data_IF_673752004375
#
_entry.id   IF_673752004375
#
_cell.length_a   1.000
_cell.length_b   1.000
_cell.length_c   1.000
_cell.angle_alpha   90.00
_cell.angle_beta   90.00
_cell.angle_gamma   90.00
#
_symmetry.space_group_name_H-M   'P 1'
#
loop_
_entity.id
_entity.type
_entity.pdbx_description
1 polymer ?
#
# COMPACT_ATOMS: atom_id res chain seq x y z
N UNK A 1 -64.40 55.59 -0.39
CA UNK A 1 -63.21 56.58 -0.42
C UNK A 1 -62.40 55.81 0.52
N UNK A 2 -61.03 56.07 0.30
CA UNK A 2 -59.92 55.97 0.97
C UNK A 2 -59.58 54.80 1.37
N UNK A 3 -58.17 54.43 0.89
CA UNK A 3 -57.76 53.02 0.73
C UNK A 3 -56.40 53.97 2.46
N UNK A 4 -55.69 52.27 2.58
CA UNK A 4 -54.33 52.59 3.67
C UNK A 4 -53.95 51.53 4.48
N UNK A 5 -53.47 50.66 3.84
CA UNK A 5 -52.32 50.04 4.42
C UNK A 5 -51.28 49.92 5.51
N UNK A 6 -51.69 48.60 6.26
CA UNK A 6 -49.66 48.56 6.97
C UNK A 6 -50.25 47.66 7.78
N UNK A 7 -49.51 46.48 8.51
CA UNK A 7 -48.23 45.88 7.77
C UNK A 7 -48.02 44.58 8.69
N UNK A 8 -48.34 43.27 7.90
CA UNK A 8 -47.86 42.32 8.42
C UNK A 8 -46.33 42.12 8.52
N UNK A 9 -45.87 41.94 9.99
CA UNK A 9 -44.45 41.76 10.29
C UNK A 9 -45.18 39.89 11.23
N UNK A 10 -45.18 38.64 9.99
CA UNK A 10 -45.43 37.39 10.88
C UNK A 10 -43.54 37.26 10.62
N UNK A 11 -42.95 37.66 12.00
CA UNK A 11 -41.35 36.50 11.65
C UNK A 11 -41.67 35.43 11.78
N UNK A 12 -41.20 34.63 10.89
CA UNK A 12 -41.11 33.29 10.29
C UNK A 12 -39.71 33.13 11.07
N UNK A 13 -40.06 32.60 11.98
CA UNK A 13 -38.82 31.31 12.52
C UNK A 13 -38.65 30.48 11.28
N UNK A 14 -37.58 30.40 10.49
CA UNK A 14 -36.65 29.53 9.95
C UNK A 14 -36.78 28.87 11.04
N UNK A 15 -37.31 27.61 11.31
CA UNK A 15 -36.85 26.13 11.72
C UNK A 15 -35.99 25.92 10.59
N UNK A 16 -34.43 26.26 10.70
CA UNK A 16 -33.57 25.17 10.02
C UNK A 16 -33.39 23.94 10.49
N UNK A 17 -34.01 22.70 9.75
CA UNK A 17 -34.17 21.64 9.78
C UNK A 17 -32.71 21.68 9.45
N UNK A 18 -31.74 21.23 10.38
CA UNK A 18 -30.39 20.77 9.87
C UNK A 18 -31.38 19.30 8.93
N UNK A 19 -31.09 19.62 7.85
CA UNK A 19 -31.27 17.84 7.17
C UNK A 19 -30.26 17.07 7.78
N UNK A 20 -30.17 16.59 8.62
CA UNK A 20 -29.57 15.10 8.68
C UNK A 20 -30.03 14.49 7.33
N UNK A 21 -29.63 14.30 6.31
CA UNK A 21 -29.95 13.56 5.67
C UNK A 21 -30.29 12.09 5.78
N UNK A 22 -31.30 11.65 5.52
CA UNK A 22 -31.45 10.39 6.81
C UNK A 22 -30.96 9.47 5.06
N UNK A 23 -30.10 8.84 5.93
CA UNK A 23 -29.13 7.51 5.44
C UNK A 23 -30.41 6.98 4.34
N UNK A 24 -30.52 6.54 2.88
CA UNK A 24 -31.02 5.41 1.84
C UNK A 24 -30.79 4.11 3.10
N UNK A 25 -31.41 3.15 3.52
CA UNK A 25 -31.23 2.36 4.19
C UNK A 25 -30.74 1.04 2.87
N UNK A 26 -31.21 1.47 1.89
CA UNK A 26 -30.81 0.55 0.57
C UNK A 26 -29.34 0.85 -0.31
N UNK A 27 -29.10 1.99 0.70
CA UNK A 27 -27.87 2.59 -0.65
C UNK A 27 -26.38 2.77 0.56
N UNK A 28 -25.47 2.23 0.52
CA UNK A 28 -24.08 1.77 0.74
C UNK A 28 -23.31 3.00 0.42
N UNK A 29 -22.48 3.78 1.51
CA UNK A 29 -21.64 5.15 1.69
C UNK A 29 -20.53 4.19 2.03
N UNK A 30 -19.87 4.78 0.97
CA UNK A 30 -18.31 4.31 1.18
C UNK A 30 -17.38 5.11 1.46
N UNK A 31 -16.30 5.15 2.28
CA UNK A 31 -15.27 6.08 3.29
C UNK A 31 -14.38 5.59 2.11
N UNK A 32 -13.62 6.78 1.58
CA UNK A 32 -12.91 6.61 0.59
C UNK A 32 -11.19 7.48 0.89
N UNK A 33 -10.24 7.29 0.59
CA UNK A 33 -9.22 8.00 0.71
C UNK A 33 -9.57 9.05 -0.79
N UNK A 34 -9.71 10.65 -0.63
CA UNK A 34 -9.61 11.11 -1.65
C UNK A 34 -8.15 11.18 -2.80
N UNK A 35 -8.84 10.68 -4.37
CA UNK A 35 -7.64 10.59 -5.24
C UNK A 35 -7.00 9.75 -5.63
N UNK A 36 -7.70 8.33 -4.33
CA UNK A 36 -7.06 6.97 -4.13
C UNK A 36 -7.43 6.20 -5.74
N UNK A 37 -6.61 4.77 -5.87
CA UNK A 37 -7.52 3.85 -6.66
C UNK A 37 -8.80 3.56 -5.99
N UNK A 38 -9.06 3.26 -4.93
CA UNK A 38 -9.76 2.91 -4.55
C UNK A 38 -10.96 3.67 -4.70
N UNK A 39 -10.99 5.34 -4.55
CA UNK A 39 -11.89 6.24 -5.68
C UNK A 39 -12.82 5.91 -6.58
N UNK A 40 -11.73 5.88 -7.65
CA UNK A 40 -11.68 5.82 -8.64
C UNK A 40 -12.35 4.51 -9.35
N UNK A 41 -12.19 3.08 -8.11
CA UNK A 41 -12.89 1.94 -8.35
C UNK A 41 -14.51 2.24 -8.17
N UNK A 42 -14.61 2.57 -6.73
CA UNK A 42 -15.82 3.06 -6.50
C UNK A 42 -16.84 3.48 -7.43
N UNK A 43 -16.08 5.09 -8.16
CA UNK A 43 -16.77 5.94 -8.91
C UNK A 43 -17.26 5.13 -10.47
N UNK A 44 -16.17 4.43 -10.45
CA UNK A 44 -16.34 3.50 -11.81
C UNK A 44 -17.31 2.17 -12.23
N UNK A 45 -17.89 1.97 -10.90
CA UNK A 45 -19.17 1.01 -10.20
C UNK A 45 -20.12 1.82 -9.91
N UNK A 46 -20.48 3.54 -9.94
CA UNK A 46 -21.14 4.51 -9.29
C UNK A 46 -22.08 4.48 -8.01
N UNK A 47 -21.17 3.80 -7.33
CA UNK A 47 -21.16 3.49 -5.99
C UNK A 47 -20.70 5.05 -5.35
N UNK A 48 -21.77 5.79 -4.56
CA UNK A 48 -21.28 7.41 -3.19
C UNK A 48 -20.64 6.73 -2.24
N UNK A 49 -19.44 7.57 -2.42
CA UNK A 49 -18.59 7.71 -1.78
C UNK A 49 -18.23 9.00 -0.90
N UNK A 50 -17.57 9.08 0.06
CA UNK A 50 -17.38 9.98 1.05
C UNK A 50 -16.30 9.74 1.34
N UNK A 51 -15.41 11.19 0.36
CA UNK A 51 -13.81 11.49 0.71
C UNK A 51 -13.88 11.95 1.68
N UNK A 52 -12.09 11.23 2.48
CA UNK A 52 -11.54 11.57 3.30
C UNK A 52 -9.77 11.70 3.18
N UNK A 53 -9.12 12.13 3.64
CA UNK A 53 -7.83 12.50 3.45
C UNK A 53 -6.56 11.45 3.71
N UNK A 54 -7.10 10.23 4.43
CA UNK A 54 -6.47 9.10 4.68
C UNK A 54 -7.18 7.97 4.80
N UNK A 55 -6.54 6.54 4.13
CA UNK A 55 -6.88 5.61 4.42
C UNK A 55 -7.11 4.79 6.15
N UNK A 56 -6.31 5.26 6.77
CA UNK A 56 -6.75 5.13 8.41
C UNK A 56 -7.90 6.02 8.85
N UNK A 57 -8.41 7.44 8.47
CA UNK A 57 -9.57 8.08 8.31
C UNK A 57 -10.57 7.54 7.61
N UNK A 58 -10.85 6.69 6.72
CA UNK A 58 -11.22 5.92 6.14
C UNK A 58 -12.26 4.73 6.96
N UNK A 59 -11.06 4.18 7.22
CA UNK A 59 -11.61 3.28 8.58
C UNK A 59 -12.19 3.62 9.84
N UNK A 60 -12.09 4.90 10.42
CA UNK A 60 -12.45 5.69 11.49
C UNK A 60 -13.99 5.94 10.61
N UNK A 61 -14.35 6.32 9.67
CA UNK A 61 -15.87 6.55 9.42
C UNK A 61 -16.56 5.46 9.43
N UNK A 62 -15.93 4.14 9.47
CA UNK A 62 -17.06 3.01 9.58
C UNK A 62 -16.71 2.01 10.63
N UNK A 63 -16.04 2.77 11.56
CA UNK A 63 -16.01 2.10 13.01
C UNK A 63 -17.18 3.46 14.07
N UNK A 64 -16.70 4.61 13.38
CA UNK A 64 -17.85 5.71 13.96
C UNK A 64 -19.14 5.32 13.77
N UNK A 65 -19.48 4.43 12.50
CA UNK A 65 -20.79 4.46 11.81
C UNK A 65 -21.27 5.59 11.35
N UNK A 66 -20.03 6.17 10.85
CA UNK A 66 -20.87 7.94 9.48
C UNK A 66 -20.65 6.98 7.94
N UNK A 67 -20.06 6.49 7.88
CA UNK A 67 -20.16 5.34 6.66
C UNK A 67 -20.40 3.75 6.94
N UNK A 68 -21.07 3.32 5.83
CA UNK A 68 -21.32 1.57 5.69
C UNK A 68 -19.98 1.26 5.86
N UNK A 69 -19.53 1.02 4.77
CA UNK A 69 -17.77 1.04 4.25
C UNK A 69 -16.86 1.81 4.28
N UNK A 70 -15.47 1.18 3.99
CA UNK A 70 -14.56 1.77 3.65
C UNK A 70 -14.02 0.91 2.45
N UNK A 71 -13.08 1.96 1.71
CA UNK A 71 -12.15 1.04 0.20
C UNK A 71 -10.61 1.59 0.78
N UNK A 72 -10.32 0.51 0.98
CA UNK A 72 -8.65 1.07 1.15
C UNK A 72 -8.03 -0.28 0.71
N UNK A 73 -6.17 0.25 0.62
CA UNK A 73 -5.21 -0.73 0.66
C UNK A 73 -5.44 -2.11 1.45
N UNK A 74 -5.56 -3.42 0.33
CA UNK A 74 -5.28 -4.56 0.94
C UNK A 74 -4.24 -4.92 1.59
N UNK A 75 -3.11 -4.22 1.78
CA UNK A 75 -1.83 -3.92 2.68
C UNK A 75 -2.11 -3.63 4.14
N UNK A 76 -2.83 -2.06 4.28
CA UNK A 76 -3.43 -1.32 5.20
C UNK A 76 -4.26 -2.14 5.77
N UNK A 77 -5.45 -2.59 4.82
CA UNK A 77 -6.66 -3.41 5.64
C UNK A 77 -5.73 -4.53 6.61
N UNK A 78 -5.10 -5.47 6.36
CA UNK A 78 -4.05 -6.73 6.94
C UNK A 78 -3.79 -6.16 7.55
N UNK A 79 -2.96 -4.99 7.94
CA UNK A 79 -1.75 -4.34 9.04
C UNK A 79 -2.98 -3.58 10.10
N UNK A 80 -4.08 -2.94 9.86
CA UNK A 80 -5.00 -2.42 10.49
C UNK A 80 -6.68 -2.62 10.72
N UNK A 81 -7.37 -4.31 10.71
CA UNK A 81 -8.25 -4.68 11.13
C UNK A 81 -7.75 -5.81 11.67
N UNK A 82 -9.02 -6.66 12.11
CA UNK A 82 -9.45 -8.25 12.63
C UNK A 82 -8.45 -8.04 14.21
N UNK A 83 -8.51 -9.20 14.72
CA UNK A 83 -8.11 -9.43 16.08
C UNK A 83 -6.64 -9.41 16.19
N UNK A 84 -6.78 -8.13 17.39
CA UNK A 84 -5.31 -7.95 17.45
C UNK A 84 -4.74 -6.80 17.02
N UNK A 85 -5.64 -6.10 16.15
CA UNK A 85 -5.59 -4.77 16.02
C UNK A 85 -5.80 -3.54 16.04
N UNK A 86 -6.35 -2.43 15.32
CA UNK A 86 -6.73 -1.08 16.10
C UNK A 86 -8.01 -1.51 15.72
N UNK A 87 -8.39 -2.32 14.39
CA UNK A 87 -9.91 -2.37 14.31
C UNK A 87 -10.52 -3.64 14.16
N UNK A 88 -10.54 -4.44 16.03
CA UNK A 88 -10.61 -5.73 15.91
C UNK A 88 -12.07 -6.31 15.28
N UNK A 89 -13.33 -5.84 14.82
CA UNK A 89 -14.31 -5.87 14.52
C UNK A 89 -14.47 -5.64 12.75
N UNK A 90 -13.45 -4.83 12.39
CA UNK A 90 -13.83 -4.82 10.74
C UNK A 90 -13.15 -6.11 9.96
N UNK A 91 -13.74 -5.95 8.72
CA UNK A 91 -13.37 -6.98 7.90
C UNK A 91 -12.92 -6.79 6.76
N UNK A 92 -12.56 -7.31 5.47
CA UNK A 92 -12.58 -7.09 4.57
C UNK A 92 -13.37 -8.30 3.23
N UNK A 93 -14.25 -7.55 2.13
CA UNK A 93 -14.91 -8.56 1.54
C UNK A 93 -14.01 -8.58 0.38
N UNK A 94 -14.73 -7.83 -0.87
CA UNK A 94 -14.81 -7.63 -2.19
C UNK A 94 -13.10 -7.08 -2.56
N UNK A 95 -12.66 -7.32 -3.76
CA UNK A 95 -11.23 -7.09 -3.91
C UNK A 95 -11.85 -6.66 -5.61
N UNK A 96 -11.05 -5.05 -5.54
CA UNK A 96 -11.50 -4.03 -6.91
C UNK A 96 -10.87 -3.96 -7.55
N UNK A 97 -9.16 -4.16 -7.18
CA UNK A 97 -8.52 -4.18 -7.93
C UNK A 97 -7.20 -4.93 -7.68
N UNK A 98 -6.21 -5.13 -8.61
CA UNK A 98 -5.22 -6.46 -8.24
C UNK A 98 -3.97 -5.20 -8.64
N UNK A 99 -2.84 -5.36 -8.45
CA UNK A 99 -1.39 -4.45 -8.13
C UNK A 99 -0.20 -5.79 -7.93
N UNK A 100 0.20 -6.01 -8.77
CA UNK A 100 1.59 -6.94 -8.45
C UNK A 100 2.62 -6.13 -8.39
N UNK A 101 3.72 -6.75 -6.98
CA UNK A 101 4.56 -5.97 -6.41
C UNK A 101 6.20 -6.38 -6.80
N UNK A 102 6.72 -6.30 -6.91
CA UNK A 102 8.14 -6.32 -7.31
C UNK A 102 9.65 -5.51 -7.39
N UNK A 103 10.54 -6.19 -7.54
CA UNK A 103 12.08 -5.21 -6.67
C UNK A 103 12.20 -4.53 -7.86
N UNK A 104 12.65 -3.67 -8.52
CA UNK A 104 13.66 -2.80 -9.49
C UNK A 104 14.93 -2.68 -9.36
N UNK A 105 15.63 -3.28 -10.44
CA UNK A 105 17.00 -3.46 -10.68
C UNK A 105 17.42 -2.43 -11.63
N UNK A 106 18.88 -2.43 -11.98
CA UNK A 106 19.25 -2.14 -13.07
C UNK A 106 18.71 -2.89 -14.51
N UNK A 107 18.71 -2.04 -15.39
CA UNK A 107 18.52 -2.51 -16.32
C UNK A 107 19.08 -3.98 -16.97
N UNK A 108 18.88 -5.32 -17.10
CA UNK A 108 19.76 -6.31 -17.30
C UNK A 108 20.99 -6.65 -16.21
N UNK A 109 20.20 -6.17 -14.92
CA UNK A 109 20.99 -6.77 -14.01
C UNK A 109 20.82 -8.29 -13.48
N UNK A 110 21.62 -8.73 -12.80
CA UNK A 110 21.66 -10.04 -12.47
C UNK A 110 20.57 -10.22 -11.05
N UNK A 111 20.90 -9.35 -10.31
CA UNK A 111 20.39 -9.05 -9.40
C UNK A 111 18.65 -9.38 -9.00
N UNK A 112 18.06 -9.04 -10.20
CA UNK A 112 16.83 -9.71 -9.75
C UNK A 112 16.75 -11.01 -9.64
N UNK A 113 17.84 -11.90 -10.54
CA UNK A 113 17.33 -13.25 -10.53
C UNK A 113 18.04 -13.89 -9.52
N UNK A 114 18.71 -13.27 -8.33
CA UNK A 114 19.61 -13.10 -6.92
C UNK A 114 18.34 -13.13 -6.20
N UNK A 115 17.49 -12.12 -6.26
CA UNK A 115 16.77 -11.81 -5.10
C UNK A 115 15.42 -12.70 -5.51
N UNK A 116 14.92 -12.92 -6.45
CA UNK A 116 13.84 -14.27 -6.75
C UNK A 116 14.16 -15.42 -6.02
N UNK A 117 15.95 -15.84 -6.37
CA UNK A 117 16.19 -17.36 -5.40
C UNK A 117 16.58 -16.96 -3.93
N UNK A 118 16.56 -15.82 -3.34
CA UNK A 118 16.23 -15.72 -2.42
C UNK A 118 15.14 -15.32 -1.44
N UNK A 119 14.09 -15.06 -2.66
CA UNK A 119 12.37 -15.01 -1.95
C UNK A 119 12.09 -17.02 -1.66
N UNK A 120 12.29 -17.32 -3.06
CA UNK A 120 11.92 -18.87 -2.57
C UNK A 120 12.52 -19.42 -1.78
N UNK A 121 13.69 -19.24 -1.00
CA UNK A 121 14.17 -19.89 -0.13
C UNK A 121 13.74 -19.28 1.26
N UNK A 122 13.40 -18.04 0.97
CA UNK A 122 13.51 -17.88 2.41
C UNK A 122 11.51 -18.09 2.78
N UNK A 123 10.49 -17.83 1.31
CA UNK A 123 8.99 -18.73 1.27
C UNK A 123 9.13 -19.80 1.55
N UNK A 124 10.47 -20.96 0.89
CA UNK A 124 10.21 -22.15 1.26
C UNK A 124 10.24 -22.93 3.01
N UNK A 125 11.27 -22.05 3.24
CA UNK A 125 11.57 -22.19 4.81
C UNK A 125 10.34 -21.24 5.88
N UNK A 126 9.14 -20.39 5.19
CA UNK A 126 8.07 -20.38 5.90
C UNK A 126 8.71 -18.53 6.97
N UNK A 127 10.48 -18.20 6.40
CA UNK A 127 10.64 -16.89 6.87
C UNK A 127 9.71 -15.22 6.54
N UNK A 128 9.89 -15.50 5.27
CA UNK A 128 9.16 -14.87 4.16
C UNK A 128 7.74 -14.59 5.11
N UNK A 129 6.96 -15.59 5.46
CA UNK A 129 5.42 -15.58 5.58
C UNK A 129 5.67 -15.01 7.25
N UNK A 130 6.32 -15.39 8.32
CA UNK A 130 6.60 -15.12 9.56
C UNK A 130 6.93 -13.25 9.37
N UNK A 131 7.82 -12.68 8.45
CA UNK A 131 7.41 -11.27 8.09
C UNK A 131 7.12 -10.55 7.44
N UNK A 132 6.32 -10.94 6.87
CA UNK A 132 4.64 -10.87 6.42
C UNK A 132 3.95 -11.00 7.11
N UNK A 133 3.63 -11.61 8.23
CA UNK A 133 2.93 -11.89 9.23
C UNK A 133 2.81 -10.41 10.66
N UNK A 134 4.19 -10.02 10.50
CA UNK A 134 4.71 -8.74 11.32
C UNK A 134 4.62 -7.67 11.01
N UNK A 135 4.05 -7.70 9.62
CA UNK A 135 3.97 -6.14 9.08
C UNK A 135 1.92 -6.10 8.62
N UNK A 136 1.39 -7.54 8.70
CA UNK A 136 0.30 -7.61 8.29
C UNK A 136 0.31 -7.71 6.53
N UNK A 137 1.22 -8.19 6.09
CA UNK A 137 0.89 -8.08 4.97
C UNK A 137 0.86 -9.67 4.06
N UNK A 138 0.50 -10.82 4.89
CA UNK A 138 0.63 -12.24 4.58
C UNK A 138 -0.65 -12.73 3.47
N UNK A 139 -1.85 -11.33 3.45
CA UNK A 139 -2.96 -11.55 2.50
C UNK A 139 -2.74 -11.09 1.30
N UNK A 140 -1.54 -10.70 1.21
CA UNK A 140 -1.15 -10.37 -0.08
C UNK A 140 -0.06 -10.79 -0.72
N UNK A 141 0.87 -11.40 -0.24
CA UNK A 141 2.06 -12.95 -0.54
C UNK A 141 1.49 -13.75 -1.24
N UNK A 142 2.53 -13.74 -2.21
CA UNK A 142 2.58 -14.66 -3.08
C UNK A 142 3.52 -15.65 -2.93
N UNK A 143 3.16 -16.98 -3.54
CA UNK A 143 4.38 -18.11 -3.42
C UNK A 143 5.40 -17.76 -4.31
N UNK A 144 6.77 -18.30 -3.58
CA UNK A 144 7.93 -17.84 -4.50
C UNK A 144 8.50 -19.02 -5.08
N UNK A 145 8.95 -19.07 -6.18
CA UNK A 145 9.95 -20.05 -6.75
C UNK A 145 10.75 -18.96 -7.73
N UNK A 146 11.75 -19.81 -7.75
CA UNK A 146 12.84 -19.27 -8.57
C UNK A 146 13.80 -20.73 -9.11
N UNK A 147 14.27 -20.87 -10.16
CA UNK A 147 15.56 -21.80 -10.31
C UNK A 147 16.61 -21.11 -9.65
N UNK A 148 17.75 -22.11 -9.11
CA UNK A 148 19.26 -21.80 -8.55
C UNK A 148 20.09 -20.34 -9.29
N UNK A 149 20.01 -19.69 -8.16
CA UNK A 149 21.03 -18.37 -9.17
C UNK A 149 22.54 -18.83 -9.50
N UNK A 150 22.89 -18.90 -10.32
CA UNK A 150 24.48 -19.24 -10.89
C UNK A 150 24.84 -17.77 -10.93
N UNK A 151 25.99 -17.24 -9.75
CA UNK A 151 26.72 -16.17 -9.78
C UNK A 151 27.72 -16.21 -11.42
N UNK A 152 27.27 -14.87 -11.11
CA UNK A 152 28.26 -14.48 -12.73
C UNK A 152 29.23 -13.23 -12.09
N UNK A 153 29.91 -12.42 -13.02
CA UNK A 153 30.23 -10.59 -12.94
C UNK A 153 29.55 -9.74 -12.83
N UNK A 154 28.78 -10.33 -12.68
CA UNK A 154 27.53 -9.01 -12.56
C UNK A 154 26.96 -7.87 -11.50
N UNK A 155 25.88 -7.47 -11.15
CA UNK A 155 25.59 -6.25 -10.49
C UNK A 155 25.93 -7.32 -8.69
N UNK A 156 25.87 -8.80 -8.47
CA UNK A 156 25.61 -9.22 -7.86
C UNK A 156 26.92 -9.34 -7.28
N UNK A 157 27.94 -9.57 -7.90
CA UNK A 157 29.47 -9.40 -7.60
C UNK A 157 29.67 -7.93 -7.50
N UNK A 158 29.64 -6.76 -8.40
CA UNK A 158 29.92 -5.80 -8.09
C UNK A 158 29.15 -5.61 -6.70
N UNK A 159 28.70 -5.60 -5.92
CA UNK A 159 27.79 -5.64 -4.44
C UNK A 159 28.40 -5.74 -3.74
N UNK A 160 28.86 -6.77 -4.34
CA UNK A 160 29.87 -7.93 -2.91
C UNK A 160 31.34 -7.21 -3.04
N UNK A 161 31.62 -6.69 -3.55
CA UNK A 161 33.22 -6.61 -4.11
C UNK A 161 33.29 -4.82 -3.64
N UNK A 162 32.05 -4.03 -3.34
CA UNK A 162 31.70 -2.50 -3.00
C UNK A 162 31.18 -2.98 -1.30
N UNK A 163 30.27 -4.22 -0.92
CA UNK A 163 30.25 -4.23 0.67
C UNK A 163 29.01 -4.00 1.37
N UNK A 164 28.40 -3.28 0.40
CA UNK A 164 27.07 -2.24 0.33
C UNK A 164 25.89 -2.62 -0.40
N UNK A 165 24.46 -2.74 -0.26
CA UNK A 165 23.43 -3.20 -0.57
C UNK A 165 22.29 -1.56 -0.80
N UNK A 166 22.58 -0.66 -1.75
CA UNK A 166 22.00 0.08 -1.81
C UNK A 166 20.66 0.26 -2.17
N UNK A 167 19.64 0.62 -1.10
CA UNK A 167 17.82 0.16 -1.44
C UNK A 167 17.61 1.56 -1.43
N UNK A 168 16.90 2.32 -2.65
CA UNK A 168 16.32 3.30 -2.85
C UNK A 168 15.23 3.15 -2.04
N UNK A 169 14.26 3.74 -1.55
CA UNK A 169 13.06 3.72 -0.70
C UNK A 169 12.25 4.84 -1.18
N UNK A 170 10.82 5.26 -0.36
CA UNK A 170 10.10 6.16 0.26
C UNK A 170 9.52 5.64 1.45
N UNK A 171 9.28 6.78 2.12
CA UNK A 171 8.19 6.06 3.32
C UNK A 171 6.47 5.90 2.99
N UNK A 172 6.09 4.18 2.56
CA UNK A 172 5.11 3.51 2.10
C UNK A 172 5.13 2.41 3.73
N UNK A 173 4.25 2.59 4.50
CA UNK A 173 3.50 1.26 5.17
C UNK A 173 2.82 0.69 5.30
N UNK A 174 2.52 -0.67 5.37
CA UNK A 174 3.74 -1.01 5.65
C UNK A 174 4.87 -1.72 5.11
N UNK A 175 4.91 -1.62 4.03
CA UNK A 175 6.13 -1.94 3.44
C UNK A 175 7.66 -1.30 3.77
N UNK A 176 8.24 -0.01 3.74
CA UNK A 176 8.57 0.74 4.66
C UNK A 176 8.52 1.51 4.79
N UNK A 177 8.54 2.20 6.21
CA UNK A 177 8.85 3.23 7.15
C UNK A 177 9.64 3.56 8.11
N UNK A 178 9.77 4.51 8.59
CA UNK A 178 10.89 4.90 9.98
C UNK A 178 10.32 4.61 11.48
N UNK A 179 11.25 3.50 11.77
CA UNK A 179 10.44 3.20 12.99
C UNK A 179 10.71 4.00 14.05
N UNK A 180 10.82 3.73 15.50
CA UNK A 180 10.59 4.53 16.70
C UNK A 180 12.16 5.28 16.69
N UNK A 181 12.90 4.27 16.38
CA UNK A 181 14.42 4.40 16.32
C UNK A 181 15.16 5.24 15.45
N UNK A 182 14.44 5.68 14.05
CA UNK A 182 14.38 6.27 12.72
C UNK A 182 15.19 5.04 12.19
N UNK A 183 15.17 3.99 11.89
CA UNK A 183 15.60 2.57 11.39
C UNK A 183 14.22 2.82 10.49
N UNK A 184 14.47 2.33 9.19
CA UNK A 184 13.73 1.98 8.05
C UNK A 184 13.03 0.46 8.20
N UNK A 185 11.93 0.17 9.14
CA UNK A 185 11.56 -1.21 8.63
C UNK A 185 10.57 -1.63 8.07
N UNK A 186 9.99 -2.58 8.29
CA UNK A 186 8.82 -2.88 7.29
C UNK A 186 8.76 -4.05 6.42
N UNK A 187 7.78 -4.84 5.84
CA UNK A 187 8.13 -5.73 4.89
C UNK A 187 9.39 -5.95 3.89
N UNK A 188 9.41 -4.86 3.20
CA UNK A 188 10.48 -4.46 1.67
C UNK A 188 11.75 -4.46 2.46
N UNK A 189 11.94 -3.64 3.57
CA UNK A 189 13.07 -3.21 4.45
C UNK A 189 13.52 -4.82 5.36
N UNK A 190 12.43 -5.27 6.07
CA UNK A 190 13.30 -6.48 6.39
C UNK A 190 13.57 -7.64 5.34
N UNK A 191 12.72 -7.67 4.69
CA UNK A 191 13.53 -8.77 3.12
C UNK A 191 14.42 -8.30 2.55
N UNK A 192 15.13 -6.95 2.05
CA UNK A 192 16.04 -6.14 1.68
C UNK A 192 17.27 -6.51 2.92
N UNK A 193 17.15 -6.37 3.99
CA UNK A 193 18.16 -6.77 4.97
C UNK A 193 18.88 -8.37 4.54
N UNK A 194 17.95 -9.15 4.83
CA UNK A 194 18.06 -11.06 4.01
C UNK A 194 19.11 -10.72 3.36
N UNK A 195 18.49 -10.29 2.11
CA UNK A 195 18.86 -10.27 0.69
C UNK A 195 20.61 -9.89 0.93
N UNK A 196 20.71 -8.51 1.66
CA UNK A 196 21.99 -8.16 2.08
C UNK A 196 23.07 -9.27 2.54
N UNK A 197 22.79 -9.65 4.02
CA UNK A 197 22.77 -10.55 4.85
C UNK A 197 23.83 -11.49 3.94
N UNK A 198 22.63 -12.05 3.20
CA UNK A 198 22.71 -13.88 2.05
C UNK A 198 24.04 -13.07 1.19
N UNK A 199 24.20 -11.81 0.59
CA UNK A 199 25.07 -11.31 0.06
C UNK A 199 26.73 -11.32 0.76
N UNK A 200 26.10 -10.67 2.31
CA UNK A 200 27.60 -10.71 3.32
C UNK A 200 27.66 -9.49 2.63
N UNK A 201 26.77 -7.98 2.76
CA UNK A 201 27.49 -6.91 3.16
C UNK A 201 26.28 -6.95 3.66
N UNK A 202 26.78 -4.89 4.26
CA UNK A 202 25.91 -4.09 4.81
C UNK A 202 24.65 -3.70 3.69
N UNK A 203 23.27 -3.85 4.48
CA UNK A 203 21.97 -3.06 4.11
C UNK A 203 22.33 -1.54 4.51
N UNK A 204 22.15 -0.87 3.37
CA UNK A 204 22.04 1.06 3.25
C UNK A 204 20.39 1.26 2.41
N UNK A 205 19.64 2.00 3.36
CA UNK A 205 18.40 2.47 3.06
C UNK A 205 18.76 4.01 2.01
N UNK A 206 18.51 4.32 1.78
CA UNK A 206 18.45 6.03 0.20
C UNK A 206 16.98 6.20 0.58
N UNK A 207 16.49 7.46 0.75
CA UNK A 207 15.58 7.73 0.28
C UNK A 207 15.63 8.60 -0.26
N UNK A 208 14.81 8.12 -1.95
CA UNK A 208 14.73 8.69 -3.20
C UNK A 208 13.37 9.71 -3.41
N UNK A 209 13.35 10.29 -4.40
CA UNK A 209 12.12 10.93 -4.89
C UNK A 209 11.72 10.00 -6.43
N UNK A 210 11.26 9.33 -6.21
CA UNK A 210 9.94 8.32 -6.81
C UNK A 210 9.98 8.15 -8.04
N UNK A 211 10.06 9.55 -8.77
CA UNK A 211 9.44 9.89 -10.28
C UNK A 211 11.36 10.04 -10.69
N UNK A 212 12.46 9.46 -9.69
CA UNK A 212 13.91 9.62 -10.54
C UNK A 212 14.47 8.39 -9.95
N UNK A 213 13.44 7.19 -10.00
CA UNK A 213 14.35 5.82 -9.56
C UNK A 213 14.99 4.92 -10.57
N UNK A 214 14.55 5.53 -11.80
CA UNK A 214 15.36 5.03 -13.09
C UNK A 214 16.79 5.93 -12.83
N UNK A 215 16.79 7.37 -12.80
CA UNK A 215 18.13 7.62 -12.62
C UNK A 215 19.11 7.59 -11.93
N UNK A 216 18.42 7.66 -10.70
CA UNK A 216 18.92 6.95 -9.66
C UNK A 216 20.01 5.56 -9.62
N UNK A 217 19.32 4.22 -10.33
CA UNK A 217 19.47 3.28 -10.43
C UNK A 217 20.84 3.44 -11.89
N UNK A 218 20.14 3.73 -12.86
CA UNK A 218 21.68 4.50 -13.80
C UNK A 218 22.94 4.97 -13.04
N UNK A 219 22.77 5.92 -12.66
CA UNK A 219 23.76 6.56 -11.60
C UNK A 219 24.72 5.81 -10.79
N UNK A 220 23.99 4.71 -10.73
CA UNK A 220 24.18 3.57 -9.18
C UNK A 220 24.34 4.53 -7.73
N UNK A 221 23.61 5.58 -7.80
CA UNK A 221 23.59 6.11 -6.42
C UNK A 221 22.05 4.31 -5.14
N UNK A 222 21.77 4.30 -6.27
CA UNK A 222 20.86 3.21 -5.67
C UNK A 222 21.46 1.51 -6.76
N UNK A 223 21.34 0.73 -5.68
CA UNK A 223 21.02 -0.94 -6.32
C UNK A 223 19.97 -1.45 -6.78
N UNK A 224 19.08 -1.12 -6.15
CA UNK A 224 18.41 -1.47 -6.12
C UNK A 224 16.85 -0.74 -5.69
N UNK A 225 15.16 -0.83 -6.27
CA UNK A 225 14.00 0.17 -5.73
C UNK A 225 13.32 -1.04 -5.38
N UNK A 226 12.81 -0.40 -3.47
CA UNK A 226 12.10 -1.40 -3.51
C UNK A 226 11.00 -1.09 -2.17
N UNK A 227 9.97 -0.75 -2.71
CA UNK A 227 9.06 0.01 -2.02
C UNK A 227 7.75 -0.36 -2.15
N UNK A 228 7.05 -1.19 -2.23
CA UNK A 228 5.82 -2.05 -2.83
C UNK A 228 5.75 -1.38 -4.25
N UNK A 229 6.63 -1.28 -5.15
CA UNK A 229 6.44 -1.06 -6.60
C UNK A 229 5.40 -2.20 -7.43
N UNK A 230 4.48 -1.42 -7.79
CA UNK A 230 3.57 -2.30 -8.94
C UNK A 230 4.94 -2.09 -10.24
N UNK A 231 4.59 -3.60 -10.87
CA UNK A 231 4.63 -4.22 -11.68
C UNK A 231 4.26 -3.69 -13.31
N UNK A 232 4.29 -2.32 -13.33
CA UNK A 232 4.18 -1.74 -14.78
C UNK A 232 4.03 -2.32 -15.80
N UNK A 233 3.73 -2.27 -16.83
CA UNK A 233 4.56 -2.46 -18.15
C UNK A 233 5.65 -1.07 -18.77
N UNK A 234 5.30 -0.45 -18.16
CA UNK A 234 6.64 0.86 -18.16
C UNK A 234 8.19 0.48 -17.20
N UNK A 235 7.73 0.29 -15.99
CA UNK A 235 8.55 -0.03 -15.19
C UNK A 235 9.48 -1.80 -15.90
N UNK A 236 8.62 -2.53 -15.85
CA UNK A 236 8.80 -3.81 -16.89
C UNK A 236 9.97 -3.83 -17.82
N UNK A 237 9.78 -2.68 -19.11
CA UNK A 237 10.33 -1.96 -19.63
C UNK A 237 11.33 -1.31 -19.08
N UNK A 238 11.49 -0.51 -18.36
CA UNK A 238 12.73 0.66 -18.50
C UNK A 238 13.75 -0.25 -17.40
N UNK A 239 13.19 -1.02 -16.58
CA UNK A 239 14.13 -1.70 -15.40
C UNK A 239 14.11 -3.45 -15.51
N UNK A 240 15.18 -4.15 -14.73
CA UNK A 240 15.34 -5.56 -14.47
C UNK A 240 14.43 -5.43 -12.95
N UNK A 241 13.19 -6.45 -13.71
CA UNK A 241 12.40 -6.49 -12.35
C UNK A 241 12.68 -7.99 -11.76
N UNK A 242 12.17 -8.25 -10.58
CA UNK A 242 11.82 -9.21 -9.77
C UNK A 242 10.29 -9.92 -10.45
N UNK A 243 9.93 -11.65 -9.77
CA UNK A 243 8.67 -11.84 -9.60
C UNK A 243 8.21 -11.22 -8.99
N UNK A 244 6.71 -11.45 -9.26
CA UNK A 244 5.86 -10.87 -8.16
C UNK A 244 5.88 -11.44 -7.07
N UNK A 245 5.94 -10.24 -6.12
CA UNK A 245 6.16 -11.27 -4.75
C UNK A 245 4.84 -10.93 -3.41
N UNK A 246 4.27 -9.67 -3.92
CA UNK A 246 3.17 -9.34 -3.40
C UNK A 246 2.05 -9.09 -4.34
N UNK A 247 0.50 -9.48 -4.15
CA UNK A 247 -0.86 -8.92 -5.32
C UNK A 247 -1.43 -8.35 -4.12
N UNK A 248 -1.63 -6.84 -4.25
CA UNK A 248 -2.40 -5.92 -3.28
C UNK A 248 -3.79 -5.82 -4.37
N UNK A 249 -4.62 -5.46 -3.40
CA UNK A 249 -5.87 -4.55 -4.15
C UNK A 249 -6.10 -3.71 -3.01
N UNK A 250 -7.31 -2.51 -3.87
CA UNK A 250 -8.43 -2.49 -2.81
C UNK A 250 -9.55 -2.87 -2.71
N UNK A 251 -9.42 -2.73 -1.78
CA UNK A 251 -10.28 -4.12 -0.64
C UNK A 251 -11.62 -3.12 0.09
N UNK A 252 -12.90 -3.38 0.43
CA UNK A 252 -13.95 -3.52 1.07
C UNK A 252 -13.93 -3.06 2.34
N UNK A 253 -14.33 -2.74 3.24
CA UNK A 253 -13.98 -2.97 4.62
C UNK A 253 -15.74 -2.53 5.19
N UNK A 254 -15.77 -4.04 5.77
CA UNK A 254 -17.12 -3.53 6.69
C UNK A 254 -16.89 -3.93 8.13
N UNK A 255 -18.05 -3.88 8.96
CA UNK A 255 -18.26 -4.10 10.11
C UNK A 255 -18.21 -5.94 10.05
N UNK A 256 -17.73 -6.38 11.06
CA UNK A 256 -17.69 -7.88 11.11
C UNK A 256 -19.21 -8.15 11.33
N UNK A 257 -20.03 -9.22 10.61
CA UNK A 257 -21.07 -9.43 11.06
C UNK A 257 -21.38 -10.41 12.83
N UNK A 258 -22.02 -9.86 13.63
CA UNK A 258 -22.29 -10.21 14.76
C UNK A 258 -23.65 -11.15 15.07
#
# INVERSE_FOLDING_TARGET
>A
MIKILSLMLVLTMCLALAACGAKDPDKMVYAVESGSAGEAAALEKGWETVGVDTQAKALMEVAAGTSDAAIIDLLMAGAMIGEGTSYPDLVYTDKLTTEEYGVGCRKGSDLAAYINAVFAETYASGKMQEIAKIYGVQESLLEQSAPEFVPGDGDVAYIQEKGELIVGITNFAPMDFPGDDGEWIGFDADMARIVAEKLGVECVFVEIEWGNKIMELDAKSIDVVWNGMTLTSEVTSAMECTNAYCNNAQVVVVPAEK
#
